data_IF_602640655676
#
_entry.id   IF_602640655676
#
_cell.length_a   1.000
_cell.length_b   1.000
_cell.length_c   1.000
_cell.angle_alpha   90.00
_cell.angle_beta   90.00
_cell.angle_gamma   90.00
#
_symmetry.space_group_name_H-M   'P 1'
#
loop_
_entity.id
_entity.type
_entity.pdbx_description
1 polymer ?
#
# COMPACT_ATOMS: atom_id res chain seq x y z
N UNK A 1 23.74 14.18 16.32
CA UNK A 1 22.91 12.88 16.16
C UNK A 1 22.03 13.44 14.63
N UNK A 2 22.24 12.77 13.31
CA UNK A 2 21.42 13.50 12.41
C UNK A 2 19.68 13.53 13.06
N UNK A 3 19.31 14.43 12.54
CA UNK A 3 17.93 14.96 12.76
C UNK A 3 16.96 13.69 12.25
N UNK A 4 16.36 13.89 12.68
CA UNK A 4 15.08 12.55 11.85
C UNK A 4 13.42 13.82 12.25
N UNK A 5 12.84 13.92 10.54
CA UNK A 5 12.36 14.42 10.29
C UNK A 5 11.04 13.63 10.14
N UNK A 6 9.86 13.58 10.21
CA UNK A 6 8.43 12.82 9.50
C UNK A 6 6.97 13.84 9.38
N UNK A 7 6.83 13.62 8.59
CA UNK A 7 5.95 14.36 7.42
C UNK A 7 4.88 14.05 6.40
N UNK A 8 3.25 14.13 6.72
CA UNK A 8 2.52 13.89 5.19
C UNK A 8 2.98 15.44 4.03
N UNK A 9 2.58 14.89 2.96
CA UNK A 9 2.34 15.70 1.97
C UNK A 9 0.56 15.23 1.45
N UNK A 10 0.59 14.10 1.68
CA UNK A 10 -1.26 14.32 1.76
C UNK A 10 -1.52 12.70 2.79
N UNK A 11 -3.03 12.02 2.84
CA UNK A 11 -3.22 11.36 3.55
C UNK A 11 -3.77 11.58 4.78
N UNK A 12 -3.54 12.67 5.50
CA UNK A 12 -3.89 12.97 7.01
C UNK A 12 -5.33 13.66 7.04
N UNK A 13 -6.26 13.58 7.81
CA UNK A 13 -7.60 13.86 7.87
C UNK A 13 -7.94 13.81 6.57
N UNK A 14 -8.39 12.78 5.37
CA UNK A 14 -8.54 12.65 4.33
C UNK A 14 -8.34 10.93 3.70
N UNK A 15 -9.23 10.95 3.10
CA UNK A 15 -8.70 9.64 2.58
C UNK A 15 -8.63 9.55 0.78
N UNK A 16 -7.31 8.66 1.20
CA UNK A 16 -6.97 8.94 -0.52
C UNK A 16 -5.40 9.74 -0.14
N UNK A 17 -4.53 10.10 -1.71
CA UNK A 17 -3.53 10.82 -1.60
C UNK A 17 -2.23 10.16 -0.49
N UNK A 18 -2.29 9.22 -0.08
CA UNK A 18 -1.26 8.89 1.07
C UNK A 18 -0.04 9.32 0.61
N UNK A 19 1.01 9.90 1.13
CA UNK A 19 2.59 10.62 1.34
C UNK A 19 3.08 10.92 1.86
N UNK A 20 3.96 10.25 2.65
CA UNK A 20 4.60 10.35 3.78
C UNK A 20 6.13 10.47 3.19
N UNK A 21 6.85 11.41 4.25
CA UNK A 21 7.87 11.95 3.70
C UNK A 21 9.08 11.44 5.40
N UNK A 22 10.11 10.90 5.60
CA UNK A 22 10.75 10.73 6.59
C UNK A 22 11.96 11.22 6.32
N UNK A 23 12.71 12.39 6.90
CA UNK A 23 14.50 12.61 6.51
C UNK A 23 14.93 11.79 7.62
N UNK A 24 16.09 11.52 7.60
CA UNK A 24 17.20 11.14 8.77
C UNK A 24 18.68 12.00 8.01
N UNK A 25 18.68 13.17 8.73
CA UNK A 25 19.92 13.54 8.25
C UNK A 25 19.72 14.38 6.43
N UNK A 26 20.88 14.22 6.00
CA UNK A 26 20.70 14.64 4.58
C UNK A 26 19.52 13.41 3.74
N UNK A 27 19.24 12.09 3.88
CA UNK A 27 18.42 11.52 3.36
C UNK A 27 16.97 11.18 3.14
N UNK A 28 16.34 11.39 1.99
CA UNK A 28 14.98 11.16 2.21
C UNK A 28 14.36 9.83 1.71
N UNK A 29 13.23 9.30 2.64
CA UNK A 29 12.74 8.40 2.07
C UNK A 29 11.33 9.00 1.77
N UNK A 30 10.44 8.20 1.09
CA UNK A 30 9.33 8.63 0.32
C UNK A 30 8.53 7.32 0.24
N UNK A 31 7.41 7.77 2.06
CA UNK A 31 6.40 6.35 1.47
C UNK A 31 4.86 6.77 1.09
N UNK A 32 5.08 5.73 0.03
CA UNK A 32 3.87 6.16 -0.90
C UNK A 32 3.21 7.16 -1.52
N UNK A 33 3.05 7.04 -2.65
CA UNK A 33 2.55 7.87 -3.90
C UNK A 33 1.43 7.66 -4.50
N UNK A 34 0.17 8.05 -3.66
CA UNK A 34 -1.13 7.98 -3.80
C UNK A 34 -1.99 8.99 -4.51
N UNK A 35 -2.84 8.51 -4.99
CA UNK A 35 -4.27 9.56 -5.82
C UNK A 35 -5.54 9.86 -4.50
N UNK A 36 -6.12 10.67 -4.55
CA UNK A 36 -7.73 10.59 -4.05
C UNK A 36 -8.36 10.97 -5.66
N UNK A 37 -9.95 10.05 -5.12
CA UNK A 37 -10.59 10.47 -6.38
C UNK A 37 -12.03 11.53 -5.47
N UNK A 38 -12.44 12.70 -6.69
CA UNK A 38 -13.15 13.59 -5.92
C UNK A 38 -14.59 13.19 -5.56
N UNK A 39 -14.72 13.39 -4.10
CA UNK A 39 -15.78 12.86 -3.99
C UNK A 39 -17.59 13.35 -4.17
N UNK A 40 -17.34 14.39 -5.03
CA UNK A 40 -18.94 15.32 -5.97
C UNK A 40 -18.60 15.19 -7.19
N UNK A 41 -19.79 15.35 -7.68
CA UNK A 41 -20.02 15.48 -8.63
C UNK A 41 -20.12 16.92 -9.40
N UNK A 42 -19.69 17.55 -8.12
CA UNK A 42 -19.61 19.37 -7.93
C UNK A 42 -18.26 19.66 -8.64
N UNK A 43 -17.29 19.00 -8.91
CA UNK A 43 -15.71 19.15 -9.40
C UNK A 43 -15.60 18.86 -10.53
N UNK A 44 -16.47 19.13 -11.63
CA UNK A 44 -16.43 18.77 -12.66
C UNK A 44 -15.09 19.07 -13.72
N UNK A 45 -14.98 18.06 -14.66
CA UNK A 45 -13.67 18.33 -15.09
C UNK A 45 -12.14 17.74 -13.95
N UNK A 46 -12.76 17.59 -13.10
CA UNK A 46 -11.73 16.82 -12.27
C UNK A 46 -11.31 14.83 -11.91
N UNK A 47 -10.74 14.72 -12.83
CA UNK A 47 -10.80 13.05 -12.26
C UNK A 47 -9.59 12.87 -11.11
N UNK A 48 -9.08 13.22 -11.08
CA UNK A 48 -8.12 12.72 -10.01
C UNK A 48 -7.19 14.19 -9.05
N UNK A 49 -6.98 13.93 -7.56
CA UNK A 49 -6.25 14.41 -6.58
C UNK A 49 -5.21 14.48 -6.16
N UNK A 50 -3.91 14.43 -6.79
CA UNK A 50 -2.54 14.43 -6.10
C UNK A 50 -2.22 14.98 -4.76
N UNK A 51 -1.01 14.78 -4.04
CA UNK A 51 0.08 15.60 -3.73
C UNK A 51 0.48 16.44 -4.18
N UNK A 52 0.83 17.58 -3.42
CA UNK A 52 1.81 18.50 -3.98
C UNK A 52 3.08 18.26 -3.89
N UNK A 53 3.92 18.18 -4.89
CA UNK A 53 5.41 17.48 -4.60
C UNK A 53 6.57 18.36 -5.12
N UNK A 54 6.04 19.88 -4.96
CA UNK A 54 6.77 20.77 -4.75
C UNK A 54 8.21 20.47 -3.78
N UNK A 55 7.89 19.93 -2.61
CA UNK A 55 8.98 19.57 -1.47
C UNK A 55 10.26 18.30 -1.92
N UNK A 56 9.64 17.43 -2.62
CA UNK A 56 10.09 16.36 -3.36
C UNK A 56 10.89 16.98 -4.36
N UNK A 57 10.56 17.62 -5.43
CA UNK A 57 11.18 18.55 -6.61
C UNK A 57 12.19 18.82 -5.98
N UNK A 58 12.13 19.91 -5.07
CA UNK A 58 13.65 20.55 -5.04
C UNK A 58 14.44 20.23 -4.35
N UNK A 59 14.31 18.94 -3.82
CA UNK A 59 15.12 18.26 -2.62
C UNK A 59 15.13 16.75 -3.40
N UNK A 60 15.35 16.83 -4.58
CA UNK A 60 15.46 15.90 -5.63
C UNK A 60 16.38 14.52 -5.22
N UNK A 61 17.75 15.33 -5.13
CA UNK A 61 19.10 15.00 -5.11
C UNK A 61 19.10 14.36 -3.34
N UNK A 62 18.35 14.32 -2.43
CA UNK A 62 18.76 14.05 -1.59
C UNK A 62 17.25 12.34 -1.36
N UNK A 63 16.88 12.14 -1.98
CA UNK A 63 15.80 11.00 -2.20
C UNK A 63 16.73 9.94 -2.22
N UNK A 64 16.46 9.29 -1.18
CA UNK A 64 16.94 7.82 -1.73
C UNK A 64 16.06 6.65 -1.84
N UNK A 65 14.88 6.47 -1.77
CA UNK A 65 14.19 5.62 -2.20
C UNK A 65 12.81 5.91 -1.58
N UNK A 66 11.65 5.69 -2.75
CA UNK A 66 9.98 5.40 -3.07
C UNK A 66 9.40 4.33 -2.33
N UNK A 67 9.16 4.27 -1.43
CA UNK A 67 8.10 2.84 -1.35
C UNK A 67 6.87 2.79 -1.06
N UNK A 68 6.29 1.53 -1.94
CA UNK A 68 5.08 1.39 -2.19
C UNK A 68 4.79 0.21 -1.09
N UNK A 69 3.87 0.59 -0.59
CA UNK A 69 3.18 -1.01 0.51
C UNK A 69 2.08 -2.06 -0.43
N UNK A 70 2.19 -1.81 -1.23
CA UNK A 70 1.01 -2.22 -1.82
C UNK A 70 -0.15 -1.46 -3.15
N UNK A 71 -1.15 -2.32 -3.74
CA UNK A 71 -1.38 -2.13 -5.31
C UNK A 71 -2.80 -1.38 -5.32
N UNK A 72 -3.20 -0.43 -4.45
CA UNK A 72 -4.27 0.38 -4.24
C UNK A 72 -3.81 1.54 -4.44
N UNK A 73 -5.17 2.55 -5.35
CA UNK A 73 -4.75 3.61 -6.33
C UNK A 73 -4.34 4.74 -5.03
N UNK A 74 -4.81 4.69 -3.89
CA UNK A 74 -4.65 6.19 -2.36
C UNK A 74 -3.53 5.45 -2.32
N UNK A 75 -2.39 4.90 -2.65
CA UNK A 75 -0.81 4.53 -2.15
C UNK A 75 -0.34 4.33 -3.52
N UNK A 76 -0.76 4.30 -4.42
CA UNK A 76 0.62 4.11 -5.54
C UNK A 76 0.24 4.78 -6.91
N UNK A 77 -1.00 5.67 -7.34
CA UNK A 77 -1.68 5.42 -8.29
C UNK A 77 -1.17 7.25 -8.97
N UNK A 78 -0.57 7.87 -7.46
CA UNK A 78 0.38 9.63 -8.06
C UNK A 78 1.83 9.12 -8.56
N UNK A 79 2.08 7.90 -8.61
CA UNK A 79 3.82 7.59 -8.84
C UNK A 79 4.38 7.85 -9.95
N UNK A 80 3.28 7.87 -11.19
CA UNK A 80 3.97 8.20 -12.32
C UNK A 80 3.78 9.76 -12.65
N UNK A 81 3.09 10.63 -11.62
CA UNK A 81 3.17 11.86 -12.00
C UNK A 81 4.49 12.35 -11.14
N UNK A 82 4.92 11.82 -10.08
CA UNK A 82 5.85 12.02 -9.14
C UNK A 82 7.00 11.61 -10.16
N UNK A 83 7.16 10.42 -10.49
CA UNK A 83 8.22 9.84 -11.67
C UNK A 83 8.39 10.77 -12.58
N UNK A 84 8.06 11.51 -13.06
CA UNK A 84 8.48 12.60 -14.44
C UNK A 84 9.07 14.01 -13.82
N UNK A 85 8.97 14.03 -12.45
CA UNK A 85 9.64 15.01 -12.00
C UNK A 85 11.06 14.74 -10.99
N UNK A 86 10.59 13.63 -10.59
CA UNK A 86 11.72 13.42 -9.28
C UNK A 86 12.11 11.58 -10.44
N UNK A 87 13.73 11.83 -10.03
CA UNK A 87 14.30 10.53 -10.61
C UNK A 87 15.04 9.85 -8.96
N UNK A 88 14.47 8.53 -8.65
CA UNK A 88 14.56 7.99 -7.43
C UNK A 88 14.05 6.51 -7.58
N UNK A 89 15.13 5.91 -6.98
CA UNK A 89 14.78 4.20 -6.80
C UNK A 89 13.49 3.64 -6.45
N UNK A 90 12.33 3.13 -6.90
CA UNK A 90 10.83 2.43 -6.15
C UNK A 90 11.15 1.09 -5.59
N UNK A 91 11.05 0.97 -4.59
CA UNK A 91 10.94 -0.29 -4.00
C UNK A 91 9.31 -1.16 -3.54
N UNK A 92 8.91 -2.07 -3.87
CA UNK A 92 8.05 -2.53 -3.66
C UNK A 92 8.21 -4.62 -3.77
N UNK A 93 6.96 -4.59 -3.10
CA UNK A 93 6.50 -6.34 -3.15
C UNK A 93 6.54 -6.73 -4.60
N UNK A 94 6.77 -7.62 -4.87
CA UNK A 94 6.90 -8.36 -6.38
C UNK A 94 5.60 -8.58 -7.06
N UNK A 95 4.78 -8.86 -6.70
CA UNK A 95 3.14 -8.12 -6.62
C UNK A 95 2.75 -7.09 -6.86
N UNK A 96 2.66 -6.11 -5.84
CA UNK A 96 2.86 -4.71 -5.95
C UNK A 96 3.71 -4.04 -7.37
N UNK A 97 4.97 -4.62 -7.11
CA UNK A 97 5.74 -4.43 -8.14
C UNK A 97 5.76 -4.61 -10.00
N UNK A 98 4.85 -5.60 -10.61
CA UNK A 98 4.41 -5.87 -11.32
C UNK A 98 3.14 -4.85 -11.93
N UNK A 99 2.45 -4.66 -10.90
CA UNK A 99 0.84 -3.52 -11.23
C UNK A 99 1.48 -2.01 -11.03
N UNK A 100 2.22 -1.86 -10.60
CA UNK A 100 3.40 -0.54 -10.98
C UNK A 100 3.73 -0.21 -12.17
N UNK A 101 4.75 -1.75 -12.68
CA UNK A 101 5.40 -1.28 -13.86
C UNK A 101 4.24 -1.49 -14.80
N UNK A 102 3.44 -2.33 -14.78
CA UNK A 102 2.23 -2.45 -16.04
C UNK A 102 1.75 -0.77 -16.19
N UNK A 103 0.77 -0.03 -14.31
CA UNK A 103 0.56 1.26 -14.75
C UNK A 103 1.75 2.41 -15.32
N UNK A 104 3.09 2.56 -14.83
CA UNK A 104 4.31 3.16 -15.99
C UNK A 104 4.22 2.91 -17.07
N UNK A 105 3.85 1.93 -17.71
CA UNK A 105 3.94 1.23 -19.19
C UNK A 105 2.83 2.03 -19.99
N UNK A 106 1.65 2.03 -18.99
CA UNK A 106 0.43 2.52 -19.61
C UNK A 106 0.68 3.87 -19.68
N UNK A 107 1.43 4.82 -18.92
CA UNK A 107 1.52 6.20 -18.53
C UNK A 107 2.96 6.85 -19.60
N UNK A 108 3.29 5.89 -20.44
CA UNK A 108 4.75 5.76 -20.71
C UNK A 108 5.96 6.18 -20.32
N UNK A 109 6.24 5.65 -19.06
CA UNK A 109 7.33 5.58 -18.32
C UNK A 109 8.01 4.01 -18.25
N UNK A 110 8.22 3.14 -18.96
CA UNK A 110 8.53 2.30 -19.67
C UNK A 110 9.91 1.74 -18.90
N UNK A 111 10.98 2.65 -19.20
CA UNK A 111 12.31 2.58 -18.78
C UNK A 111 12.46 2.29 -17.07
N UNK A 112 11.35 2.61 -16.33
CA UNK A 112 11.49 2.74 -14.37
C UNK A 112 11.16 1.05 -14.25
N UNK A 113 12.08 0.51 -13.79
CA UNK A 113 12.39 -0.59 -12.93
C UNK A 113 11.52 -0.37 -11.48
N UNK A 114 10.94 -1.41 -10.48
CA UNK A 114 10.36 -0.98 -9.69
C UNK A 114 11.51 -2.34 -8.82
N UNK A 115 12.34 -2.01 -7.37
CA UNK A 115 13.04 -3.00 -6.57
C UNK A 115 12.53 -4.10 -6.03
N UNK A 116 12.13 -5.02 -6.66
CA UNK A 116 11.40 -5.84 -5.53
C UNK A 116 12.21 -6.45 -4.47
N UNK A 117 11.38 -6.14 -2.93
CA UNK A 117 11.63 -6.45 -2.17
C UNK A 117 11.36 -7.63 -1.36
N UNK A 118 11.67 -8.74 -0.82
CA UNK A 118 10.82 -9.85 0.19
C UNK A 118 10.50 -9.50 1.20
N UNK A 119 9.31 -10.18 1.88
CA UNK A 119 8.46 -10.05 3.40
C UNK A 119 9.72 -10.37 4.00
N UNK A 120 9.51 -9.35 5.23
CA UNK A 120 10.46 -9.90 6.22
C UNK A 120 12.20 -10.00 6.07
N UNK A 121 12.11 -9.01 5.22
CA UNK A 121 13.69 -8.93 4.49
C UNK A 121 14.15 -7.07 5.51
N UNK A 122 15.61 -7.15 5.18
CA UNK A 122 16.51 -6.14 5.98
C UNK A 122 17.18 -5.51 4.91
N UNK A 123 18.11 -4.62 5.02
CA UNK A 123 18.94 -4.28 3.91
C UNK A 123 19.30 -3.00 4.39
N UNK A 124 20.04 -2.06 3.75
CA UNK A 124 20.31 -0.62 3.94
C UNK A 124 20.52 0.14 2.79
N UNK A 125 20.01 1.12 2.97
CA UNK A 125 19.88 2.54 1.78
C UNK A 125 20.49 3.37 2.50
N UNK A 126 21.26 4.03 1.83
CA UNK A 126 22.03 5.36 2.21
C UNK A 126 22.63 4.79 3.90
N UNK A 127 23.05 3.76 3.67
CA UNK A 127 23.77 3.07 5.24
C UNK A 127 22.75 2.86 6.51
N UNK A 128 21.11 3.41 6.35
CA UNK A 128 19.97 3.61 6.50
C UNK A 128 19.66 1.76 7.20
N UNK A 129 19.26 1.16 8.13
CA UNK A 129 18.92 0.30 7.81
C UNK A 129 17.04 -0.19 7.90
N UNK A 130 16.18 -0.63 6.76
CA UNK A 130 15.12 -0.67 6.25
C UNK A 130 14.91 -2.41 5.97
N UNK A 131 13.67 -2.33 7.20
CA UNK A 131 13.17 -3.38 6.73
C UNK A 131 11.36 -3.62 6.39
N UNK A 132 11.37 -4.67 5.80
CA UNK A 132 10.14 -4.86 4.86
C UNK A 132 8.95 -5.51 6.05
N UNK A 133 8.63 -5.73 6.85
CA UNK A 133 7.39 -5.78 7.61
C UNK A 133 6.53 -4.36 7.62
N UNK A 134 5.69 -4.12 7.42
CA UNK A 134 5.42 -2.73 6.90
C UNK A 134 6.34 -2.21 6.36
N UNK A 135 6.56 -1.22 6.28
CA UNK A 135 7.54 -0.15 6.01
C UNK A 135 8.52 0.37 7.46
N UNK A 136 9.57 -0.45 7.63
CA UNK A 136 10.39 0.06 8.74
C UNK A 136 11.37 0.58 8.44
N UNK A 137 11.41 2.20 9.02
CA UNK A 137 13.45 3.12 8.70
C UNK A 137 13.76 2.73 9.86
N UNK A 138 14.94 2.16 10.57
CA UNK A 138 15.80 2.52 11.89
C UNK A 138 16.49 3.87 11.83
N UNK A 139 16.15 4.55 12.46
CA UNK A 139 16.68 5.97 13.05
C UNK A 139 17.52 5.89 13.77
N UNK A 140 18.79 7.07 14.31
CA UNK A 140 19.17 7.21 15.67
C UNK A 140 18.70 7.08 16.71
N UNK A 141 17.48 7.88 16.40
CA UNK A 141 16.47 8.32 17.61
C UNK A 141 15.28 6.76 18.07
N UNK A 142 15.22 5.90 17.27
CA UNK A 142 14.28 4.82 16.86
C UNK A 142 13.37 4.55 16.09
N UNK A 143 12.80 3.06 15.61
CA UNK A 143 12.29 3.23 14.20
C UNK A 143 10.87 4.04 14.47
N UNK A 144 10.80 4.42 12.80
CA UNK A 144 9.66 5.10 12.23
C UNK A 144 8.88 3.74 11.48
N UNK A 145 7.92 3.04 11.85
CA UNK A 145 6.99 1.89 11.35
C UNK A 145 5.96 2.55 10.47
N UNK A 146 5.91 2.01 9.59
CA UNK A 146 4.16 2.43 8.94
C UNK A 146 4.14 0.94 8.11
N UNK A 147 3.09 0.65 8.78
CA UNK A 147 2.25 -0.41 8.79
C UNK A 147 1.31 -0.83 7.54
N UNK A 148 0.89 0.33 7.07
CA UNK A 148 -0.42 0.47 5.80
C UNK A 148 -1.45 0.23 6.74
N UNK A 149 -2.19 -0.63 5.46
CA UNK A 149 -3.43 -1.30 5.68
C UNK A 149 -3.11 -2.67 5.80
N UNK A 150 -4.11 -2.93 7.06
CA UNK A 150 -3.62 -4.69 8.04
C UNK A 150 -4.92 -4.96 8.41
N UNK A 151 -4.97 -6.09 8.49
CA UNK A 151 -5.76 -7.05 9.13
C UNK A 151 -5.32 -7.83 10.31
N UNK A 152 -5.66 -8.04 11.06
CA UNK A 152 -5.55 -9.11 12.32
C UNK A 152 -6.38 -10.05 11.89
N UNK A 153 -6.17 -11.33 11.51
CA UNK A 153 -6.77 -12.47 11.01
C UNK A 153 -5.92 -13.79 11.26
N UNK A 154 -6.42 -14.60 12.35
CA UNK A 154 -5.94 -15.60 12.13
C UNK A 154 -6.16 -17.31 11.37
N UNK A 155 -7.20 -16.67 10.30
CA UNK A 155 -7.92 -17.69 9.72
C UNK A 155 -7.62 -17.15 8.03
N UNK A 156 -7.00 -16.32 7.88
CA UNK A 156 -6.30 -15.88 6.23
C UNK A 156 -5.19 -17.46 5.18
N UNK A 157 -6.14 -17.83 4.40
CA UNK A 157 -5.44 -19.03 3.99
C UNK A 157 -4.16 -18.58 3.10
N UNK A 158 -4.22 -17.68 2.78
CA UNK A 158 -3.00 -17.02 2.03
C UNK A 158 -1.91 -16.06 2.64
N UNK A 159 -0.78 -16.53 3.00
CA UNK A 159 0.15 -16.23 3.53
C UNK A 159 0.59 -14.15 2.48
N UNK A 160 -0.29 -14.49 1.82
CA UNK A 160 0.57 -12.97 1.07
C UNK A 160 -0.04 -11.44 1.61
N UNK A 161 -1.06 -11.68 1.99
CA UNK A 161 -2.25 -11.55 2.70
C UNK A 161 -1.99 -11.26 4.24
N UNK A 162 -1.41 -12.05 4.99
CA UNK A 162 -1.84 -12.13 6.43
C UNK A 162 -0.75 -11.33 7.33
N UNK A 163 -1.19 -10.56 8.21
CA UNK A 163 -0.43 -9.70 9.24
C UNK A 163 0.61 -10.64 9.87
N UNK A 164 2.25 -10.27 10.31
CA UNK A 164 2.78 -11.04 11.04
C UNK A 164 2.82 -10.05 12.15
N UNK A 165 1.63 -10.10 12.83
CA UNK A 165 1.46 -9.45 14.44
C UNK A 165 3.06 -9.98 15.26
N UNK A 166 4.07 -11.07 15.15
CA UNK A 166 5.22 -10.98 15.87
C UNK A 166 6.45 -10.19 15.44
N UNK A 167 6.13 -10.23 14.12
CA UNK A 167 7.10 -9.52 13.66
C UNK A 167 6.93 -7.69 14.09
N UNK A 168 5.67 -6.96 14.55
CA UNK A 168 5.17 -6.07 14.77
C UNK A 168 5.74 -6.19 16.52
N UNK A 169 5.18 -7.25 17.23
CA UNK A 169 5.45 -6.78 18.72
C UNK A 169 7.51 -7.16 18.95
N UNK A 170 8.00 -7.81 18.04
CA UNK A 170 9.52 -7.63 17.52
C UNK A 170 10.22 -6.41 17.55
N UNK A 171 9.53 -5.25 16.68
CA UNK A 171 10.27 -4.31 16.68
C UNK A 171 10.10 -3.24 17.43
N UNK A 172 8.25 -3.68 18.35
CA UNK A 172 8.03 -2.56 19.15
C UNK A 172 9.23 -2.98 20.66
N UNK A 173 9.68 -3.97 20.96
CA UNK A 173 10.85 -4.06 21.87
C UNK A 173 11.74 -3.27 21.69
N UNK A 174 12.10 -3.32 20.42
CA UNK A 174 13.64 -2.09 19.91
C UNK A 174 12.96 -0.42 20.26
N UNK A 175 12.16 -0.55 20.49
CA UNK A 175 11.65 1.10 20.81
C UNK A 175 11.12 1.63 19.15
N UNK A 176 10.21 2.08 19.25
CA UNK A 176 9.50 3.10 18.10
C UNK A 176 9.19 4.20 18.42
N UNK A 177 10.07 4.96 17.52
CA UNK A 177 9.79 6.66 17.32
C UNK A 177 8.81 7.08 17.09
N UNK A 178 7.76 6.60 16.27
CA UNK A 178 6.66 6.94 15.66
C UNK A 178 6.13 5.19 14.82
N UNK A 179 4.97 5.50 15.03
CA UNK A 179 3.68 4.33 14.30
C UNK A 179 2.69 5.18 13.32
N UNK A 180 2.82 4.74 12.47
CA UNK A 180 1.89 5.76 11.39
C UNK A 180 1.03 4.11 10.94
N UNK A 181 -0.36 3.91 11.13
CA UNK A 181 -1.35 3.00 11.21
C UNK A 181 -1.90 3.80 10.30
N UNK A 182 -3.40 2.94 9.42
CA UNK A 182 -4.40 3.63 9.13
C UNK A 182 -5.32 3.64 10.19
N UNK A 183 -6.18 4.77 9.97
CA UNK A 183 -7.39 5.00 11.02
C UNK A 183 -8.69 4.92 10.56
N UNK A 184 -8.78 5.03 9.32
CA UNK A 184 -10.33 4.59 8.32
C UNK A 184 -11.14 3.50 9.55
N UNK A 185 -12.35 4.11 9.83
CA UNK A 185 -13.76 3.71 10.81
C UNK A 185 -13.21 3.77 11.63
N UNK A 186 -11.70 4.54 12.37
CA UNK A 186 -11.43 4.39 13.89
C UNK A 186 -12.77 5.31 15.00
N UNK A 187 -13.42 5.78 14.43
CA UNK A 187 -15.19 6.52 14.73
C UNK A 187 -16.14 5.64 14.71
N UNK A 188 -15.89 4.52 14.25
CA UNK A 188 -17.27 3.47 14.41
C UNK A 188 -17.30 2.56 15.93
N UNK A 189 -18.19 1.82 16.58
CA UNK A 189 -18.24 1.37 17.31
C UNK A 189 -18.41 -0.15 17.17
N UNK A 190 -17.68 -0.84 17.85
CA UNK A 190 -17.62 -2.27 17.68
C UNK A 190 -15.67 -2.98 17.35
N UNK A 191 -15.92 -3.93 16.20
CA UNK A 191 -14.72 -4.45 15.80
C UNK A 191 -14.92 -5.29 14.17
N UNK A 192 -13.92 -5.12 13.99
CA UNK A 192 -13.70 -5.91 12.35
C UNK A 192 -14.00 -7.50 12.89
N UNK A 193 -14.87 -7.83 12.00
CA UNK A 193 -14.94 -8.98 11.83
C UNK A 193 -13.62 -10.01 11.54
N UNK A 194 -13.68 -10.91 12.44
CA UNK A 194 -12.53 -11.89 12.14
C UNK A 194 -12.36 -12.86 11.38
N UNK A 195 -12.74 -12.95 10.38
CA UNK A 195 -13.02 -13.60 9.35
C UNK A 195 -13.13 -12.59 7.99
N UNK A 196 -11.96 -12.59 7.42
CA UNK A 196 -12.41 -11.85 6.12
C UNK A 196 -12.65 -12.10 4.78
N UNK A 197 -13.45 -13.87 4.44
CA UNK A 197 -13.83 -14.86 4.05
C UNK A 197 -15.36 -13.76 3.47
N UNK A 198 -15.25 -13.75 2.48
CA UNK A 198 -16.77 -13.79 1.28
C UNK A 198 -17.70 -15.26 1.40
N UNK A 199 -16.42 -16.41 1.38
CA UNK A 199 -17.32 -18.04 0.90
C UNK A 199 -18.63 -17.70 1.30
N UNK A 200 -18.66 -17.72 2.79
CA UNK A 200 -20.06 -18.53 3.59
C UNK A 200 -21.44 -17.79 3.10
N UNK A 201 -21.04 -16.40 2.84
CA UNK A 201 -22.08 -15.73 1.76
C UNK A 201 -22.26 -15.86 0.79
N UNK A 202 -21.33 -16.03 -0.06
CA UNK A 202 -21.65 -16.05 -1.77
C UNK A 202 -21.87 -17.72 -2.02
N UNK A 203 -21.26 -18.72 -2.17
CA UNK A 203 -21.17 -19.86 -1.85
C UNK A 203 -22.93 -20.19 -1.97
N UNK A 204 -23.90 -20.05 -1.26
CA UNK A 204 -24.90 -20.27 -1.90
C UNK A 204 -25.61 -19.67 -3.07
N UNK A 205 -25.14 -18.46 -3.46
CA UNK A 205 -25.33 -17.95 -4.34
C UNK A 205 -25.00 -18.88 -5.54
N UNK A 206 -24.14 -19.30 -5.37
CA UNK A 206 -23.61 -20.68 -6.47
C UNK A 206 -24.25 -21.31 -6.63
N UNK A 207 -24.69 -21.96 -5.47
CA UNK A 207 -25.49 -23.46 -5.54
C UNK A 207 -26.63 -23.48 -6.04
N UNK A 208 -27.65 -22.25 -5.48
CA UNK A 208 -28.58 -21.91 -6.42
C UNK A 208 -29.12 -21.22 -8.01
N UNK A 209 -27.82 -21.40 -8.09
CA UNK A 209 -27.68 -20.17 -9.67
C UNK A 209 -28.04 -21.47 -10.84
N UNK A 210 -29.41 -21.07 -11.57
CA UNK A 210 -29.43 -21.94 -12.75
C UNK A 210 -28.86 -21.32 -13.32
N UNK A 211 -28.14 -20.34 -13.65
CA UNK A 211 -27.58 -19.32 -14.90
C UNK A 211 -26.52 -18.27 -14.37
N UNK A 212 -26.40 -17.58 -15.46
CA UNK A 212 -25.13 -16.55 -15.11
C UNK A 212 -25.37 -15.75 -13.94
N UNK A 213 -23.96 -16.31 -12.93
CA UNK A 213 -23.50 -15.21 -11.93
C UNK A 213 -22.94 -14.18 -12.31
N UNK A 214 -23.42 -12.41 -12.37
CA UNK A 214 -23.13 -11.64 -12.09
C UNK A 214 -22.15 -11.29 -10.86
N UNK A 215 -20.65 -10.87 -10.87
CA UNK A 215 -20.18 -10.44 -9.75
C UNK A 215 -19.53 -9.43 -9.81
N UNK A 216 -19.89 -8.19 -8.93
CA UNK A 216 -19.06 -7.06 -9.06
C UNK A 216 -18.46 -6.34 -7.92
N UNK A 217 -17.35 -5.99 -7.62
CA UNK A 217 -15.98 -5.87 -7.05
C UNK A 217 -14.71 -5.07 -7.41
N UNK A 218 -14.56 -4.29 -6.27
CA UNK A 218 -13.75 -3.48 -7.07
C UNK A 218 -12.03 -4.48 -7.44
N UNK A 219 -11.27 -3.51 -8.87
CA UNK A 219 -10.17 -4.73 -9.67
C UNK A 219 -8.82 -4.73 -8.76
N UNK A 220 -8.73 -4.23 -7.49
CA UNK A 220 -7.89 -3.93 -6.77
C UNK A 220 -7.77 -4.90 -5.62
N UNK A 221 -9.35 -5.51 -5.69
CA UNK A 221 -9.51 -6.36 -3.90
C UNK A 221 -8.90 -7.54 -4.72
N UNK A 222 -7.77 -7.99 -4.84
CA UNK A 222 -6.81 -9.37 -5.50
C UNK A 222 -7.38 -10.38 -4.64
N UNK A 223 -7.60 -10.58 -2.90
CA UNK A 223 -8.22 -11.16 -2.12
C UNK A 223 -9.43 -11.95 -2.34
N UNK A 224 -10.24 -11.06 -2.43
CA UNK A 224 -11.94 -11.37 -2.82
C UNK A 224 -11.74 -12.11 -4.39
N UNK A 225 -11.13 -11.44 -5.64
CA UNK A 225 -11.05 -12.13 -6.53
C UNK A 225 -11.00 -13.28 -6.69
N UNK A 226 -9.64 -13.81 -6.22
CA UNK A 226 -8.84 -14.92 -6.14
C UNK A 226 -10.14 -16.09 -5.13
N UNK A 227 -10.65 -15.59 -3.96
CA UNK A 227 -11.56 -16.74 -3.49
C UNK A 227 -12.53 -16.37 -4.26
N UNK A 228 -13.52 -16.14 -4.99
CA UNK A 228 -14.40 -15.55 -5.75
C UNK A 228 -13.92 -16.90 -7.07
N UNK A 229 -13.12 -17.11 -7.73
CA UNK A 229 -12.45 -17.43 -8.79
C UNK A 229 -12.40 -18.77 -8.31
N UNK A 230 -11.86 -19.49 -6.98
CA UNK A 230 -11.52 -20.41 -5.86
C UNK A 230 -12.82 -20.66 -6.18
N UNK A 231 -14.11 -20.81 -5.60
CA UNK A 231 -15.65 -20.86 -5.35
C UNK A 231 -16.08 -21.45 -6.69
N UNK A 232 -16.03 -20.19 -7.66
CA UNK A 232 -16.55 -20.96 -9.39
C UNK A 232 -15.72 -22.13 -9.72
N UNK A 233 -14.76 -22.27 -9.43
CA UNK A 233 -14.11 -23.67 -10.34
C UNK A 233 -14.38 -24.60 -9.18
N UNK A 234 -14.96 -24.55 -7.98
CA UNK A 234 -15.07 -25.45 -6.66
C UNK A 234 -16.43 -26.02 -7.75
N UNK A 235 -17.44 -24.85 -8.28
CA UNK A 235 -18.75 -25.40 -8.40
C UNK A 235 -18.46 -25.72 -10.06
N UNK A 236 -17.47 -25.65 -10.96
CA UNK A 236 -16.83 -25.71 -12.19
C UNK A 236 -17.80 -25.00 -12.88
N UNK A 237 -17.86 -23.54 -12.48
CA UNK A 237 -18.56 -22.62 -13.39
C UNK A 237 -17.35 -22.20 -14.15
N UNK A 238 -17.65 -21.70 -15.63
CA UNK A 238 -16.16 -20.96 -16.28
C UNK A 238 -16.27 -19.28 -15.42
N UNK A 239 -15.21 -18.95 -15.41
CA UNK A 239 -14.72 -17.84 -15.57
C UNK A 239 -14.69 -17.05 -16.93
N UNK A 240 -14.84 -15.76 -17.14
CA UNK A 240 -14.81 -14.94 -17.69
C UNK A 240 -14.12 -13.60 -17.64
#
# INVERSE_FOLDING_TARGET
MDQVRLFALGGLDEDGKNMYVVEVGESIFVIEAGLKYPESTDQLGIERIIPDFKYLIENQHRIQAIFISHGHDDVMAALPNLLRHVKAPVYSTPLTAMLIEEMLKKEGLREIRVHRVKRNSSFKIAGIPIRTFGMTIETPQGAIVYTSEYIVDYDIHNDAFSCDITALAEIGKRGVLALMTESVGADREGHSAPHHRITEFVEPAFEDAEGRIIITTYHQNLYRIIEIIELANKDNSKVI
#
